data_IF_319783775315
#
_entry.id   IF_319783775315
#
_cell.length_a   1.000
_cell.length_b   1.000
_cell.length_c   1.000
_cell.angle_alpha   90.00
_cell.angle_beta   90.00
_cell.angle_gamma   90.00
#
_symmetry.space_group_name_H-M   'P 1'
#
loop_
_entity.id
_entity.type
_entity.pdbx_description
1 polymer ?
#
# COMPACT_ATOMS: atom_id res chain seq x y z
N UNK A 1 -27.39 6.76 -12.19
CA UNK A 1 -27.17 8.25 -11.21
C UNK A 1 -25.73 8.21 -11.20
N UNK A 2 -25.11 8.71 -12.61
CA UNK A 2 -23.39 8.52 -12.63
C UNK A 2 -22.55 8.96 -11.55
N UNK A 3 -21.49 8.82 -11.05
CA UNK A 3 -20.70 8.94 -9.99
C UNK A 3 -19.60 9.15 -10.41
N UNK A 4 -18.44 10.43 -9.68
CA UNK A 4 -17.17 11.01 -10.28
C UNK A 4 -16.37 9.93 -9.64
N UNK A 5 -15.22 8.99 -10.57
CA UNK A 5 -14.49 8.56 -10.34
C UNK A 5 -13.19 8.91 -9.17
N UNK A 6 -13.32 8.25 -8.44
CA UNK A 6 -12.22 9.01 -7.00
C UNK A 6 -10.70 8.90 -7.48
N UNK A 7 -10.34 8.13 -8.73
CA UNK A 7 -8.77 8.04 -8.92
C UNK A 7 -8.76 9.27 -9.91
N UNK A 8 -9.51 9.64 -11.03
CA UNK A 8 -9.46 10.51 -11.80
C UNK A 8 -9.93 11.45 -12.11
N UNK A 9 -11.62 11.50 -11.52
CA UNK A 9 -12.39 12.57 -11.40
C UNK A 9 -13.61 12.22 -12.75
N UNK A 10 -13.12 11.18 -13.68
CA UNK A 10 -14.17 11.29 -15.27
C UNK A 10 -15.33 10.62 -14.86
N UNK A 11 -16.59 10.96 -15.05
CA UNK A 11 -17.90 10.32 -14.66
C UNK A 11 -18.07 9.04 -15.01
N UNK A 12 -18.54 7.77 -14.20
CA UNK A 12 -18.71 6.34 -14.23
C UNK A 12 -19.96 6.15 -13.85
N UNK A 13 -20.70 5.16 -14.40
CA UNK A 13 -22.11 4.45 -14.44
C UNK A 13 -22.00 3.73 -12.97
N UNK A 14 -23.10 3.54 -12.19
CA UNK A 14 -23.29 3.06 -11.11
C UNK A 14 -22.69 1.47 -11.07
N UNK A 15 -23.01 0.94 -12.30
CA UNK A 15 -22.84 -0.39 -12.42
C UNK A 15 -21.33 -1.14 -13.70
N UNK A 16 -20.16 -0.16 -13.76
CA UNK A 16 -19.33 -0.38 -14.20
C UNK A 16 -18.49 -1.05 -13.24
N UNK A 17 -17.82 -2.17 -14.27
CA UNK A 17 -16.49 -2.91 -13.44
C UNK A 17 -15.56 -2.22 -13.07
N UNK A 18 -14.82 -0.83 -13.85
CA UNK A 18 -14.22 -0.66 -14.10
C UNK A 18 -14.17 1.00 -14.26
N UNK A 19 -13.31 1.77 -14.51
CA UNK A 19 -13.25 3.24 -15.02
C UNK A 19 -12.58 3.34 -16.51
N UNK A 20 -13.73 3.72 -17.34
CA UNK A 20 -13.25 3.59 -18.72
C UNK A 20 -11.98 4.17 -19.14
N UNK A 21 -11.76 5.56 -17.86
CA UNK A 21 -10.46 6.43 -18.56
C UNK A 21 -9.34 6.10 -17.96
N UNK A 22 -9.55 5.48 -17.20
CA UNK A 22 -8.00 5.24 -16.18
C UNK A 22 -7.97 3.51 -15.69
N UNK A 23 -8.99 2.73 -15.66
CA UNK A 23 -8.99 1.41 -15.29
C UNK A 23 -9.27 0.87 -14.10
N UNK A 24 -9.17 2.44 -13.10
CA UNK A 24 -9.64 2.26 -11.65
C UNK A 24 -11.02 1.10 -11.34
N UNK A 25 -10.50 0.49 -10.50
CA UNK A 25 -12.07 -0.62 -9.59
C UNK A 25 -11.80 -0.12 -8.24
N UNK A 26 -13.07 -1.63 -7.69
CA UNK A 26 -12.73 -1.44 -6.48
C UNK A 26 -12.05 -2.11 -5.57
N UNK A 27 -10.81 -2.72 -6.23
CA UNK A 27 -9.21 -3.19 -5.44
C UNK A 27 -8.13 -2.26 -5.42
N UNK A 28 -8.31 -0.60 -6.66
CA UNK A 28 -7.54 0.09 -6.84
C UNK A 28 -7.68 1.38 -6.87
N UNK A 29 -9.17 1.34 -6.23
CA UNK A 29 -9.25 3.14 -5.99
C UNK A 29 -10.76 3.92 -6.12
N UNK A 30 -11.84 2.60 -5.92
CA UNK A 30 -13.21 2.82 -5.82
C UNK A 30 -13.91 2.20 -4.21
N UNK A 31 -13.20 1.96 -3.57
CA UNK A 31 -13.64 1.27 -2.31
C UNK A 31 -13.18 2.77 -1.16
N UNK A 32 -14.46 3.19 -0.39
CA UNK A 32 -14.53 3.78 0.62
C UNK A 32 -12.92 4.08 1.43
N UNK A 33 -12.35 2.61 1.61
CA UNK A 33 -10.87 2.39 2.34
C UNK A 33 -9.71 3.04 1.42
N UNK A 34 -9.95 3.16 0.19
CA UNK A 34 -8.97 3.58 -0.96
C UNK A 34 -8.73 5.16 -0.59
N UNK A 35 -10.21 5.82 -0.38
CA UNK A 35 -10.06 7.24 -0.63
C UNK A 35 -8.84 8.31 0.29
N UNK A 36 -8.29 7.67 1.43
CA UNK A 36 -7.25 7.93 2.02
C UNK A 36 -5.91 7.34 1.64
N UNK A 37 -5.45 6.44 0.63
CA UNK A 37 -4.33 5.56 0.30
C UNK A 37 -3.29 6.32 -0.85
N UNK A 38 -4.26 7.65 -0.85
CA UNK A 38 -3.71 8.69 -2.23
C UNK A 38 -3.07 10.02 -1.05
N UNK A 39 -3.21 10.20 0.14
CA UNK A 39 -2.33 11.37 1.10
C UNK A 39 -1.41 10.57 1.39
N UNK A 40 -0.27 11.38 0.75
CA UNK A 40 1.44 11.32 1.25
C UNK A 40 1.56 11.89 2.74
N UNK A 41 1.19 10.80 3.88
CA UNK A 41 0.75 11.87 5.14
C UNK A 41 2.67 10.85 5.51
N UNK A 42 2.93 11.98 6.38
CA UNK A 42 3.92 11.79 7.04
C UNK A 42 3.93 10.55 7.34
N UNK A 43 4.89 9.55 7.75
CA UNK A 43 4.82 8.32 8.13
C UNK A 43 4.87 8.39 9.59
N UNK A 44 5.64 9.00 9.87
CA UNK A 44 6.24 9.86 11.50
C UNK A 44 5.10 11.06 12.31
N UNK A 45 3.44 10.74 11.70
CA UNK A 45 2.85 11.68 12.90
C UNK A 45 2.58 11.14 13.73
N UNK A 46 2.58 9.50 14.39
CA UNK A 46 2.29 8.45 15.25
C UNK A 46 2.97 7.89 15.83
N UNK A 47 4.46 8.43 16.42
CA UNK A 47 5.21 7.35 17.45
C UNK A 47 4.41 7.52 18.69
N UNK A 48 3.49 7.39 18.89
CA UNK A 48 2.88 6.84 21.00
C UNK A 48 2.44 6.13 20.50
N UNK A 49 3.14 4.62 20.90
CA UNK A 49 2.11 3.25 22.07
C UNK A 49 0.78 3.38 21.89
N UNK A 50 0.15 2.27 20.92
CA UNK A 50 -0.77 1.34 21.33
C UNK A 50 -0.59 0.20 20.44
N UNK A 51 -0.60 -1.15 21.22
CA UNK A 51 -1.20 -2.23 20.20
C UNK A 51 -1.79 -2.34 19.89
N UNK A 52 -2.41 -2.68 18.52
CA UNK A 52 -3.77 -3.58 17.80
C UNK A 52 -3.88 -3.49 16.68
N UNK A 53 -3.13 -4.45 15.93
CA UNK A 53 -4.09 -4.91 14.61
C UNK A 53 -4.25 -3.70 13.36
N UNK A 54 -3.58 -5.03 12.67
CA UNK A 54 -3.65 -4.81 10.63
C UNK A 54 -2.22 -4.26 9.97
N UNK A 55 -1.13 -4.67 10.52
CA UNK A 55 0.13 -4.81 9.84
C UNK A 55 -0.16 -5.78 8.83
N UNK A 56 -0.86 -5.68 7.38
CA UNK A 56 -0.87 -6.55 6.11
C UNK A 56 0.58 -6.33 6.01
N UNK A 57 1.03 -7.84 5.61
CA UNK A 57 2.80 -8.10 5.43
C UNK A 57 2.71 -7.58 3.90
N UNK A 58 3.17 -6.47 3.80
CA UNK A 58 3.33 -5.78 2.29
C UNK A 58 4.33 -6.85 2.02
N UNK A 59 4.04 -7.60 0.71
CA UNK A 59 5.16 -9.04 0.25
C UNK A 59 6.61 -8.25 0.26
N UNK A 60 7.09 -7.19 0.39
CA UNK A 60 8.18 -6.38 0.05
C UNK A 60 8.55 -6.64 1.91
N UNK A 61 7.85 -6.82 2.81
CA UNK A 61 8.12 -6.40 4.32
C UNK A 61 9.40 -8.07 3.99
N UNK A 62 8.96 -9.09 3.52
CA UNK A 62 9.26 -10.52 3.94
C UNK A 62 11.21 -10.56 2.60
N UNK A 63 10.58 -9.61 2.12
CA UNK A 63 11.76 -9.62 1.16
C UNK A 63 13.10 -8.73 1.63
N UNK A 64 12.13 -8.02 2.23
CA UNK A 64 13.36 -7.02 2.71
C UNK A 64 13.90 -7.56 3.88
N UNK A 65 13.54 -8.15 4.71
CA UNK A 65 13.50 -9.01 6.30
C UNK A 65 14.90 -9.91 5.58
N UNK A 66 14.47 -10.75 4.73
CA UNK A 66 15.07 -11.75 4.12
C UNK A 66 16.95 -11.00 3.55
N UNK A 67 16.74 -9.55 2.90
CA UNK A 67 17.75 -9.31 2.25
C UNK A 67 18.65 -8.95 3.52
N UNK A 68 18.61 -8.30 4.81
CA UNK A 68 18.64 -7.87 5.99
C UNK A 68 19.56 -8.78 6.22
N UNK A 69 18.78 -10.11 6.70
CA UNK A 69 19.30 -11.26 6.78
C UNK A 69 20.69 -12.18 6.35
N UNK A 70 20.60 -11.73 5.20
CA UNK A 70 21.48 -11.97 4.09
C UNK A 70 22.80 -11.60 4.09
N UNK A 71 22.62 -9.84 4.56
CA UNK A 71 23.78 -8.93 4.52
C UNK A 71 24.18 -9.18 5.67
N UNK A 72 23.43 -9.67 6.78
CA UNK A 72 23.94 -9.76 7.65
C UNK A 72 24.82 -10.94 7.88
N UNK A 73 24.37 -12.05 7.40
CA UNK A 73 25.15 -13.24 7.51
C UNK A 73 26.55 -13.21 6.52
N UNK A 74 26.63 -12.50 5.49
CA UNK A 74 27.43 -12.26 4.41
C UNK A 74 28.65 -11.43 5.67
N UNK A 75 28.41 -10.55 6.10
CA UNK A 75 28.73 -9.42 6.86
C UNK A 75 30.01 -10.42 7.66
N UNK A 76 29.27 -10.97 8.68
CA UNK A 76 29.60 -11.97 9.65
C UNK A 76 30.94 -13.06 8.79
N UNK A 77 30.59 -13.33 8.03
CA UNK A 77 31.10 -14.05 7.05
C UNK A 77 32.36 -14.09 7.00
N UNK A 78 32.41 -12.73 6.46
CA UNK A 78 33.71 -11.22 5.63
C UNK A 78 34.19 -11.15 6.90
N UNK A 79 34.08 -11.33 8.13
CA UNK A 79 34.71 -10.14 9.39
C UNK A 79 35.50 -11.69 9.85
N UNK A 80 34.73 -12.67 10.05
CA UNK A 80 35.28 -14.23 10.69
C UNK A 80 36.01 -14.88 9.57
N UNK A 81 36.50 -14.97 8.28
CA UNK A 81 36.84 -15.31 7.41
C UNK A 81 37.73 -14.52 7.22
#
# INVERSE_FOLDING_TARGET
MPFPCPNCGAEVENNALSCSECGSDERTGWSDDTIYDGLDLPDDAFDENSSSEGFKPRRNDLLLAGVALIVLVLFVLRFVF
#
